data_IF_402406036396
#
_entry.id   IF_402406036396
#
_cell.length_a   1.000
_cell.length_b   1.000
_cell.length_c   1.000
_cell.angle_alpha   90.00
_cell.angle_beta   90.00
_cell.angle_gamma   90.00
#
_symmetry.space_group_name_H-M   'P 1'
#
loop_
_entity.id
_entity.type
_entity.pdbx_description
1 polymer ?
#
# COMPACT_ATOMS: atom_id res chain seq x y z
N UNK A 1 24.31 28.83 -15.40
CA UNK A 1 23.45 29.61 -14.34
C UNK A 1 23.26 28.53 -13.17
N UNK A 2 23.57 29.15 -12.10
CA UNK A 2 22.93 28.59 -10.46
C UNK A 2 21.74 28.17 -10.75
N UNK A 3 21.21 27.11 -10.26
CA UNK A 3 19.50 26.42 -10.79
C UNK A 3 19.27 27.17 -9.57
N UNK A 4 19.97 27.02 -8.41
CA UNK A 4 18.91 27.47 -7.14
C UNK A 4 18.96 28.64 -6.71
N UNK A 5 20.31 29.90 -7.30
CA UNK A 5 20.30 31.41 -7.63
C UNK A 5 18.57 31.44 -8.61
N UNK A 6 18.53 30.68 -9.58
CA UNK A 6 17.71 30.60 -10.62
C UNK A 6 16.33 30.63 -10.42
N UNK A 7 16.10 29.67 -9.35
CA UNK A 7 14.57 29.93 -8.66
C UNK A 7 14.11 30.79 -7.56
N UNK A 8 15.64 31.68 -6.95
CA UNK A 8 14.82 32.24 -6.11
C UNK A 8 14.42 33.63 -6.42
N UNK A 9 15.56 33.59 -7.47
CA UNK A 9 15.17 34.92 -8.56
C UNK A 9 14.11 35.11 -9.24
N UNK A 10 13.48 33.97 -9.35
CA UNK A 10 12.09 33.50 -10.37
C UNK A 10 11.01 33.92 -9.24
N UNK A 11 11.61 33.19 -8.06
CA UNK A 11 10.53 33.40 -6.96
C UNK A 11 10.03 35.43 -6.71
N UNK A 12 11.01 35.72 -6.79
CA UNK A 12 11.03 37.10 -6.11
C UNK A 12 10.64 37.96 -7.53
N UNK A 13 11.04 37.56 -8.93
CA UNK A 13 10.50 38.35 -10.10
C UNK A 13 9.12 38.04 -9.89
N UNK A 14 8.97 36.95 -9.99
CA UNK A 14 7.23 36.19 -10.43
C UNK A 14 6.05 36.91 -9.23
N UNK A 15 6.88 36.90 -7.80
CA UNK A 15 6.35 37.33 -7.01
C UNK A 15 5.45 35.97 -6.57
N UNK A 16 6.11 34.68 -6.64
CA UNK A 16 5.40 33.53 -6.69
C UNK A 16 6.56 32.69 -5.99
N UNK A 17 5.87 32.93 -4.42
CA UNK A 17 6.54 31.91 -3.74
C UNK A 17 5.69 30.77 -3.01
N UNK A 18 4.73 30.59 -3.29
CA UNK A 18 3.39 29.39 -3.73
C UNK A 18 4.27 28.00 -4.22
N UNK A 19 4.61 28.23 -5.60
CA UNK A 19 4.87 27.50 -6.38
C UNK A 19 5.84 26.08 -5.49
N UNK A 20 6.74 27.11 -5.00
CA UNK A 20 8.05 26.61 -4.15
C UNK A 20 7.89 25.81 -3.18
N UNK A 21 6.82 26.86 -2.44
CA UNK A 21 6.04 26.04 -0.90
C UNK A 21 5.15 24.87 -0.79
N UNK A 22 4.89 24.64 -2.40
CA UNK A 22 3.36 23.94 -2.01
C UNK A 22 4.57 22.23 -2.49
N UNK A 23 5.36 22.44 -3.13
CA UNK A 23 6.21 20.98 -3.48
C UNK A 23 6.93 20.58 -2.16
N UNK A 24 7.31 21.27 -1.08
CA UNK A 24 7.80 20.78 0.49
C UNK A 24 9.08 20.95 -0.20
N UNK A 25 10.39 21.31 -0.92
CA UNK A 25 11.22 21.55 -1.58
C UNK A 25 12.77 21.58 -0.13
N UNK A 26 12.35 21.60 0.51
CA UNK A 26 13.12 23.17 1.74
C UNK A 26 14.38 21.97 1.14
N UNK A 27 14.96 20.93 1.15
CA UNK A 27 16.11 20.05 1.18
C UNK A 27 16.94 19.89 0.24
N UNK A 28 16.44 20.23 -0.98
CA UNK A 28 17.26 20.77 -2.15
C UNK A 28 17.88 21.97 -2.58
N UNK A 29 17.43 22.94 -1.75
CA UNK A 29 18.95 23.71 -1.40
C UNK A 29 19.46 23.59 -0.52
N UNK A 30 20.91 23.79 -1.34
CA UNK A 30 22.17 23.18 -0.32
C UNK A 30 22.71 24.48 -0.53
N UNK A 31 23.42 24.89 -1.48
CA UNK A 31 24.10 26.32 -2.03
C UNK A 31 23.37 27.67 -1.12
N UNK A 32 22.50 28.32 -1.20
CA UNK A 32 21.51 29.17 -1.07
C UNK A 32 20.88 28.60 -0.05
N UNK A 33 20.67 28.10 0.69
CA UNK A 33 19.48 27.19 1.84
C UNK A 33 19.24 28.34 3.08
N UNK A 34 20.25 29.64 3.60
CA UNK A 34 20.26 30.42 4.05
C UNK A 34 19.41 31.39 3.20
N UNK A 35 19.35 32.15 2.08
CA UNK A 35 18.86 32.41 1.01
C UNK A 35 17.23 32.43 1.02
N UNK A 36 17.07 31.16 0.45
CA UNK A 36 15.77 30.43 1.19
C UNK A 36 14.95 30.42 2.36
N UNK A 37 15.52 30.43 3.62
CA UNK A 37 15.08 30.48 4.34
C UNK A 37 15.01 31.77 4.96
N UNK A 38 16.12 32.64 4.70
CA UNK A 38 15.21 34.14 4.66
C UNK A 38 14.10 34.43 4.06
N UNK A 39 13.96 34.26 2.93
CA UNK A 39 12.68 34.30 2.08
C UNK A 39 11.34 33.98 2.54
N UNK A 40 11.28 33.29 3.22
CA UNK A 40 10.38 32.10 3.83
C UNK A 40 10.24 32.52 5.03
N UNK A 41 11.12 33.00 5.69
CA UNK A 41 11.23 34.20 7.10
C UNK A 41 10.10 35.93 6.79
N UNK A 42 10.96 36.30 5.72
CA UNK A 42 10.28 37.56 4.71
C UNK A 42 8.82 37.22 4.37
N UNK A 43 8.49 36.31 3.92
CA UNK A 43 7.07 36.02 3.24
C UNK A 43 6.44 35.63 4.75
N UNK A 44 6.99 34.93 5.30
CA UNK A 44 5.65 34.62 6.88
C UNK A 44 5.23 35.86 7.46
N UNK A 45 6.48 36.69 7.29
CA UNK A 45 6.45 37.71 8.34
C UNK A 45 5.70 39.06 7.87
N UNK A 46 5.78 38.97 6.42
CA UNK A 46 5.25 40.44 5.63
C UNK A 46 3.73 39.93 4.81
N UNK A 47 3.75 38.35 4.55
CA UNK A 47 2.99 38.12 3.64
C UNK A 47 3.07 38.59 1.97
N UNK A 48 4.00 39.11 1.80
CA UNK A 48 4.60 39.20 0.85
C UNK A 48 5.69 39.02 0.21
N UNK A 49 5.99 38.67 -0.81
CA UNK A 49 7.46 38.04 -1.33
C UNK A 49 8.60 39.47 -2.12
N UNK A 50 9.56 39.57 -1.14
CA UNK A 50 10.71 40.58 -1.47
C UNK A 50 10.96 40.71 -2.88
N UNK A 51 11.72 42.13 -2.85
CA UNK A 51 12.69 42.03 -4.17
C UNK A 51 13.62 41.59 -4.49
N UNK A 52 14.26 41.05 -5.52
CA UNK A 52 15.61 40.28 -5.38
C UNK A 52 16.70 41.37 -4.47
N UNK A 53 16.74 42.64 -4.77
CA UNK A 53 17.36 43.49 -4.35
C UNK A 53 17.23 43.40 -2.10
N UNK A 54 16.77 42.98 -1.92
CA UNK A 54 16.20 43.04 -0.90
C UNK A 54 17.22 41.52 -0.02
N UNK A 55 17.40 40.27 -1.43
CA UNK A 55 17.59 39.29 -0.38
C UNK A 55 19.34 39.81 -0.99
N UNK A 56 19.82 40.61 -1.75
CA UNK A 56 20.95 40.59 -2.34
C UNK A 56 21.47 41.64 -1.19
N UNK A 57 20.96 42.64 -0.63
CA UNK A 57 21.38 43.58 0.65
C UNK A 57 21.32 42.36 2.25
N UNK A 58 20.83 41.48 2.30
CA UNK A 58 20.51 40.85 3.67
C UNK A 58 21.87 39.52 2.76
N UNK A 59 22.36 39.18 1.71
CA UNK A 59 23.02 37.82 1.85
C UNK A 59 24.01 38.69 1.12
N UNK A 60 25.04 38.97 1.01
CA UNK A 60 26.28 39.62 0.30
C UNK A 60 26.25 39.04 -0.58
N UNK A 61 26.87 37.31 -0.32
CA UNK A 61 26.99 36.25 -1.38
C UNK A 61 26.25 35.73 -2.63
N UNK A 62 25.20 35.89 -2.41
CA UNK A 62 24.03 35.84 -3.19
C UNK A 62 24.10 36.35 -4.53
N UNK A 63 24.21 35.98 -5.72
CA UNK A 63 24.20 36.54 -6.96
C UNK A 63 22.74 35.89 -7.62
N UNK A 64 22.07 36.94 -7.83
CA UNK A 64 20.59 36.25 -8.74
C UNK A 64 21.11 36.22 -10.47
N UNK A 65 20.58 35.16 -10.67
CA UNK A 65 20.15 34.91 -12.36
C UNK A 65 19.32 36.03 -12.93
N UNK A 66 19.99 35.88 -13.95
CA UNK A 66 18.86 36.52 -14.69
C UNK A 66 17.76 35.77 -15.47
N UNK A 67 16.42 35.47 -15.13
CA UNK A 67 15.02 34.96 -15.24
C UNK A 67 13.99 35.44 -16.39
N UNK A 68 13.25 34.52 -17.06
CA UNK A 68 12.66 34.94 -18.02
C UNK A 68 11.36 34.20 -18.45
N UNK A 69 11.22 33.31 -17.23
CA UNK A 69 10.19 32.37 -17.32
C UNK A 69 9.72 31.47 -15.80
N UNK A 70 8.59 31.00 -16.11
CA UNK A 70 7.51 31.08 -14.68
C UNK A 70 8.45 30.14 -13.47
N UNK A 71 8.63 30.41 -12.36
CA UNK A 71 9.12 29.95 -11.12
C UNK A 71 9.19 28.42 -11.13
N UNK A 72 7.84 27.69 -11.74
CA UNK A 72 8.00 26.18 -12.18
C UNK A 72 8.81 25.66 -13.03
N UNK A 73 8.67 26.65 -13.94
CA UNK A 73 10.38 25.96 -14.92
C UNK A 73 11.90 25.80 -14.20
N UNK A 74 11.67 26.64 -13.12
CA UNK A 74 13.68 26.74 -12.64
C UNK A 74 13.57 25.95 -11.46
N UNK A 75 12.07 25.36 -10.85
CA UNK A 75 11.95 24.71 -9.61
C UNK A 75 12.54 23.22 -10.06
N UNK A 76 11.64 23.02 -11.53
CA UNK A 76 11.57 21.35 -12.11
C UNK A 76 13.14 21.37 -12.72
N UNK A 77 14.00 22.33 -12.83
CA UNK A 77 15.29 22.14 -13.02
C UNK A 77 16.33 22.02 -12.13
N UNK A 78 15.74 22.44 -10.76
CA UNK A 78 16.69 22.81 -10.06
C UNK A 78 16.15 21.15 -9.30
N UNK A 79 15.12 20.71 -8.96
CA UNK A 79 14.76 19.60 -8.67
C UNK A 79 15.92 18.15 -9.59
N UNK A 80 15.50 18.22 -11.03
CA UNK A 80 16.42 17.47 -11.85
C UNK A 80 18.05 17.19 -11.42
N UNK A 81 18.32 18.63 -11.51
CA UNK A 81 19.78 19.05 -11.16
C UNK A 81 20.36 17.88 -9.73
N UNK A 82 19.44 18.88 -8.52
CA UNK A 82 19.20 17.89 -7.39
C UNK A 82 19.88 15.96 -7.31
N UNK A 83 18.18 15.45 -7.94
CA UNK A 83 18.34 14.05 -8.18
C UNK A 83 19.39 13.30 -9.10
N UNK A 84 20.61 14.23 -10.03
CA UNK A 84 21.41 14.09 -11.06
C UNK A 84 22.28 13.85 -10.11
N UNK A 85 22.42 14.45 -8.91
CA UNK A 85 23.68 14.45 -8.46
C UNK A 85 23.84 13.99 -6.87
N UNK A 86 22.77 13.46 -6.37
CA UNK A 86 22.23 12.54 -5.87
C UNK A 86 22.24 11.33 -6.18
N UNK A 87 22.00 10.57 -7.75
CA UNK A 87 21.99 9.98 -8.03
C UNK A 87 23.15 9.33 -7.85
N UNK A 88 24.41 10.49 -9.14
CA UNK A 88 25.88 10.25 -8.79
C UNK A 88 26.39 10.18 -7.96
N UNK A 89 26.41 10.82 -6.78
CA UNK A 89 26.92 10.35 -5.37
C UNK A 89 26.29 8.92 -4.58
N UNK A 90 25.06 8.15 -5.26
CA UNK A 90 24.74 7.44 -4.71
C UNK A 90 25.67 6.17 -5.52
N UNK A 91 25.74 6.33 -6.72
CA UNK A 91 26.40 5.29 -7.70
C UNK A 91 27.92 5.29 -7.40
N UNK A 92 28.72 6.48 -7.29
CA UNK A 92 29.83 6.40 -6.77
C UNK A 92 30.20 6.04 -5.98
N UNK A 93 29.23 6.29 -4.47
CA UNK A 93 29.72 5.85 -3.20
C UNK A 93 29.57 4.62 -2.86
N UNK A 94 28.50 3.98 -3.57
CA UNK A 94 27.96 2.27 -3.63
C UNK A 94 29.14 1.67 -4.28
N UNK A 95 29.36 1.81 -5.30
CA UNK A 95 30.69 1.27 -6.66
C UNK A 95 32.13 1.52 -5.75
N UNK A 96 32.23 1.80 -4.95
CA UNK A 96 33.46 1.51 -4.10
C UNK A 96 33.09 0.62 -2.95
N UNK A 97 31.80 0.80 -2.56
CA UNK A 97 31.70 -0.44 -1.25
C UNK A 97 31.43 -1.35 -1.93
N UNK A 98 31.49 -1.92 -3.00
CA UNK A 98 31.59 -3.07 -4.13
C UNK A 98 32.80 -3.93 -3.33
N UNK A 99 33.34 -3.49 -3.16
CA UNK A 99 34.84 -3.60 -3.15
C UNK A 99 35.37 -4.55 -1.72
N UNK A 100 34.37 -4.09 -0.68
CA UNK A 100 34.87 -4.38 0.50
C UNK A 100 33.25 -4.98 1.51
N UNK A 101 32.26 -4.50 0.86
CA UNK A 101 31.29 -4.96 1.69
C UNK A 101 29.93 -5.91 0.72
N UNK A 102 29.45 -6.72 0.94
CA UNK A 102 28.84 -7.82 0.38
C UNK A 102 27.49 -6.87 -0.63
N UNK A 103 27.45 -7.55 -1.40
CA UNK A 103 26.37 -7.02 -2.99
C UNK A 103 25.55 -6.99 -2.02
N UNK A 104 24.92 -7.95 -1.51
CA UNK A 104 23.61 -7.74 -0.80
C UNK A 104 23.38 -6.34 0.33
N UNK A 105 23.96 -6.10 1.02
CA UNK A 105 24.12 -4.80 1.85
C UNK A 105 23.80 -3.94 0.74
N UNK A 106 24.94 -3.87 0.24
CA UNK A 106 25.36 -2.35 -0.52
C UNK A 106 23.79 -2.27 -1.42
N UNK A 107 23.13 -3.25 -2.23
CA UNK A 107 22.08 -3.08 -2.56
C UNK A 107 20.55 -2.53 -1.74
N UNK A 108 20.68 -3.60 -0.77
CA UNK A 108 19.84 -3.05 0.71
C UNK A 108 19.82 -1.35 0.71
N UNK A 109 20.96 -0.85 1.03
CA UNK A 109 20.94 0.97 1.34
C UNK A 109 20.95 1.54 0.39
N UNK A 110 21.16 1.12 -0.85
CA UNK A 110 20.67 1.62 -1.97
C UNK A 110 19.52 1.70 -2.05
N UNK A 111 18.50 1.05 -2.19
CA UNK A 111 17.15 0.93 -2.47
C UNK A 111 16.37 2.20 -1.41
N UNK A 112 16.82 2.33 -0.11
CA UNK A 112 16.53 2.99 1.27
C UNK A 112 17.00 4.20 0.38
N UNK A 113 18.08 4.77 -0.12
CA UNK A 113 18.76 5.76 -0.46
C UNK A 113 17.91 5.91 -1.96
N UNK A 114 17.52 5.59 -2.65
CA UNK A 114 16.65 6.27 -3.65
C UNK A 114 15.23 6.13 -3.30
N UNK A 115 14.75 5.20 -2.54
CA UNK A 115 12.88 5.63 -2.08
C UNK A 115 12.87 6.92 -1.27
N UNK A 116 14.22 7.06 -0.10
CA UNK A 116 14.03 8.37 0.53
C UNK A 116 14.05 9.59 -0.64
N UNK A 117 14.63 9.55 -1.78
CA UNK A 117 14.98 10.57 -3.22
C UNK A 117 13.45 10.81 -3.78
N UNK A 118 12.97 9.86 -3.70
CA UNK A 118 11.19 9.84 -4.34
C UNK A 118 10.56 10.65 -3.62
N UNK A 119 10.53 10.44 -2.20
CA UNK A 119 9.94 10.79 -0.85
C UNK A 119 9.94 12.39 -1.33
N UNK A 120 10.62 12.89 -1.81
CA UNK A 120 11.63 14.58 -1.47
C UNK A 120 11.21 15.01 -2.78
N UNK A 121 10.76 14.41 -4.08
CA UNK A 121 10.40 14.34 -5.53
C UNK A 121 8.35 14.31 -5.25
N UNK A 122 7.93 14.05 -4.64
CA UNK A 122 6.77 13.68 -4.52
C UNK A 122 6.04 14.70 -4.64
N UNK A 123 4.62 15.70 -5.85
CA UNK A 123 4.06 16.34 -5.91
C UNK A 123 2.87 16.36 -4.70
N UNK A 124 2.49 17.83 -4.62
CA UNK A 124 1.49 17.46 -3.86
C UNK A 124 0.22 18.17 -5.41
N UNK A 125 -0.76 17.37 -5.60
CA UNK A 125 -1.44 17.54 -6.41
C UNK A 125 -3.00 18.05 -6.17
N UNK A 126 -2.87 19.84 -6.93
CA UNK A 126 -3.73 20.69 -7.01
C UNK A 126 -4.53 20.58 -7.45
N UNK A 127 -6.35 20.34 -6.75
CA UNK A 127 -7.34 20.39 -7.48
C UNK A 127 -8.11 21.62 -7.18
N UNK A 128 -8.62 22.37 -8.85
CA UNK A 128 -9.56 23.22 -8.98
C UNK A 128 -11.26 22.59 -8.61
N UNK A 129 -11.76 22.85 -7.32
CA UNK A 129 -13.24 22.75 -7.27
C UNK A 129 -14.39 23.17 -8.41
N UNK A 130 -13.93 24.02 -8.81
CA UNK A 130 -14.49 24.85 -10.16
C UNK A 130 -14.34 24.14 -11.58
N UNK A 131 -13.33 23.40 -11.33
CA UNK A 131 -13.24 23.06 -13.17
C UNK A 131 -14.15 21.86 -13.08
N UNK A 132 -15.41 22.15 -13.58
CA UNK A 132 -16.34 20.93 -14.06
C UNK A 132 -16.11 20.13 -14.96
N UNK A 133 -15.24 20.22 -15.89
CA UNK A 133 -14.84 19.13 -16.70
C UNK A 133 -13.55 18.44 -16.37
N UNK A 134 -13.03 18.86 -15.27
CA UNK A 134 -11.89 17.98 -15.05
C UNK A 134 -13.09 17.11 -13.75
N UNK A 135 -14.23 17.53 -13.32
CA UNK A 135 -15.49 16.59 -12.40
C UNK A 135 -15.96 16.14 -13.72
N UNK A 136 -16.61 16.03 -14.66
CA UNK A 136 -17.01 15.11 -15.51
C UNK A 136 -16.26 14.19 -15.96
N UNK A 137 -14.70 14.33 -16.58
CA UNK A 137 -14.04 13.00 -16.73
C UNK A 137 -13.80 12.26 -15.63
N UNK A 138 -14.03 12.89 -14.20
CA UNK A 138 -13.72 11.57 -13.05
C UNK A 138 -15.01 11.02 -13.02
N UNK A 139 -16.22 11.91 -13.14
CA UNK A 139 -17.46 10.84 -12.69
C UNK A 139 -17.63 10.03 -13.72
N UNK A 140 -17.12 9.62 -15.29
CA UNK A 140 -17.14 9.18 -16.64
C UNK A 140 -16.45 8.12 -16.08
N UNK A 141 -14.89 8.16 -15.86
CA UNK A 141 -13.90 7.46 -15.27
C UNK A 141 -14.74 6.43 -14.43
N UNK A 142 -14.97 7.17 -13.60
CA UNK A 142 -15.82 6.03 -12.43
C UNK A 142 -16.94 5.38 -12.66
N UNK A 143 -17.62 6.04 -13.54
CA UNK A 143 -18.75 5.32 -14.20
C UNK A 143 -18.59 4.23 -15.30
N UNK A 144 -17.69 3.91 -16.07
CA UNK A 144 -17.14 3.44 -17.20
C UNK A 144 -16.50 2.00 -16.24
N UNK A 145 -15.75 2.54 -15.06
CA UNK A 145 -15.28 1.50 -14.25
C UNK A 145 -16.38 0.33 -13.69
N UNK A 146 -17.32 1.27 -12.86
CA UNK A 146 -18.45 0.55 -12.21
C UNK A 146 -19.80 -0.36 -13.38
N UNK A 147 -19.72 -0.01 -14.50
CA UNK A 147 -20.21 -0.14 -15.37
C UNK A 147 -19.48 -1.74 -15.84
N UNK A 148 -18.05 -1.83 -16.27
CA UNK A 148 -17.55 -2.37 -16.51
C UNK A 148 -17.16 -3.94 -15.62
N UNK A 149 -17.60 -3.43 -14.35
CA UNK A 149 -17.30 -4.09 -13.06
C UNK A 149 -18.12 -4.78 -12.47
N UNK A 150 -19.78 -4.67 -12.84
CA UNK A 150 -21.07 -5.16 -12.58
C UNK A 150 -21.66 -3.97 -11.49
N UNK A 151 -21.20 -3.29 -11.48
CA UNK A 151 -22.23 -1.83 -10.45
C UNK A 151 -21.27 -1.11 -9.25
N UNK A 152 -20.02 -1.96 -9.32
CA UNK A 152 -18.73 -1.31 -8.25
C UNK A 152 -17.60 -0.87 -9.03
N UNK A 153 -16.90 0.31 -8.55
CA UNK A 153 -15.41 0.47 -8.93
C UNK A 153 -14.78 0.04 -8.54
N UNK A 154 -14.59 -0.87 -7.71
CA UNK A 154 -13.55 -1.95 -7.09
C UNK A 154 -14.12 -3.29 -7.22
N UNK A 155 -12.86 -4.10 -6.59
CA UNK A 155 -13.00 -5.28 -6.75
C UNK A 155 -14.24 -5.97 -5.44
N UNK A 156 -14.98 -7.10 -6.28
CA UNK A 156 -16.42 -7.55 -4.94
C UNK A 156 -15.66 -8.78 -3.88
N UNK A 157 -16.09 -8.61 -2.79
CA UNK A 157 -15.09 -9.52 -2.20
C UNK A 157 -15.70 -10.93 -2.31
N UNK A 158 -17.25 -10.67 -3.01
CA UNK A 158 -18.16 -12.10 -3.05
C UNK A 158 -18.89 -12.34 -1.87
N UNK A 159 -18.89 -11.65 -0.98
CA UNK A 159 -19.71 -11.45 0.55
C UNK A 159 -20.68 -10.54 0.53
N UNK A 160 -21.85 -11.22 0.21
CA UNK A 160 -23.00 -9.79 0.00
C UNK A 160 -22.81 -8.80 1.16
N UNK A 161 -23.39 -9.26 2.60
CA UNK A 161 -23.39 -8.23 3.59
C UNK A 161 -21.91 -7.10 3.45
N UNK A 162 -20.31 -7.60 2.91
CA UNK A 162 -19.60 -6.42 2.68
C UNK A 162 -19.59 -5.82 1.69
N UNK A 163 -20.06 -6.57 0.83
CA UNK A 163 -20.37 -5.39 -0.86
C UNK A 163 -21.41 -4.76 -0.90
N UNK A 164 -22.18 -5.12 -0.29
CA UNK A 164 -23.64 -4.06 0.15
C UNK A 164 -23.51 -2.39 1.02
N UNK A 165 -22.07 -3.21 2.82
CA UNK A 165 -21.39 -2.21 3.45
C UNK A 165 -20.58 -1.38 2.87
N UNK A 166 -19.72 -1.71 1.62
CA UNK A 166 -18.64 -1.36 1.19
C UNK A 166 -19.09 -1.03 -0.75
N UNK A 167 -19.99 -0.32 -1.29
CA UNK A 167 -20.11 -0.11 -2.25
C UNK A 167 -19.74 0.15 -2.90
N UNK A 168 -17.72 0.63 -3.03
CA UNK A 168 -16.63 1.20 -4.12
C UNK A 168 -16.43 -0.48 -4.02
N UNK A 169 -16.42 -1.15 -3.22
CA UNK A 169 -15.53 -2.29 -3.52
C UNK A 169 -14.49 -2.33 -3.12
N UNK A 170 -12.97 -3.46 -3.37
CA UNK A 170 -11.73 -2.93 -2.86
C UNK A 170 -11.24 -1.86 -4.26
N UNK A 171 -11.07 -0.83 -3.63
CA UNK A 171 -11.15 0.20 -5.07
C UNK A 171 -9.73 0.76 -4.95
N UNK A 172 -9.41 1.01 -6.11
CA UNK A 172 -7.71 1.59 -6.37
C UNK A 172 -7.01 2.69 -5.27
N UNK A 173 -6.33 2.26 -4.73
CA UNK A 173 -5.70 3.38 -3.61
C UNK A 173 -6.17 2.85 -2.15
N UNK A 174 -7.36 2.36 -1.95
CA UNK A 174 -7.12 1.74 -0.52
C UNK A 174 -6.68 0.66 -0.13
N UNK A 175 -6.60 0.70 1.37
CA UNK A 175 -5.61 0.14 2.67
C UNK A 175 -6.96 -0.94 3.09
N UNK A 176 -6.71 -2.28 3.11
CA UNK A 176 -8.10 -3.03 3.61
C UNK A 176 -7.12 -3.84 4.78
N UNK A 177 -7.37 -3.71 6.14
CA UNK A 177 -6.95 -4.28 7.34
C UNK A 177 -7.68 -5.36 7.58
N UNK A 178 -7.24 -6.59 7.59
CA UNK A 178 -7.63 -8.21 8.27
C UNK A 178 -7.19 -8.25 9.21
N UNK A 179 -8.09 -8.01 10.48
CA UNK A 179 -6.96 -8.28 11.70
C UNK A 179 -7.80 -9.90 12.81
N UNK A 180 -7.11 -10.45 13.22
CA UNK A 180 -7.95 -11.93 13.70
C UNK A 180 -6.50 -12.62 14.21
N UNK A 181 -7.19 -12.91 15.53
CA UNK A 181 -6.06 -14.26 16.58
C UNK A 181 -5.38 -14.95 15.56
N UNK A 182 -4.12 -15.29 16.23
CA UNK A 182 -3.29 -16.64 15.53
C UNK A 182 -4.33 -17.94 15.43
N UNK A 183 -4.32 -18.38 14.54
CA UNK A 183 -5.41 -20.03 13.72
C UNK A 183 -6.67 -19.32 13.42
N UNK A 184 -6.57 -18.48 13.96
CA UNK A 184 -8.20 -18.25 13.23
C UNK A 184 -8.93 -17.72 12.16
N UNK A 185 -8.54 -18.43 10.85
CA UNK A 185 -8.73 -17.83 9.70
C UNK A 185 -8.31 -17.14 8.50
N UNK A 186 -7.22 -16.12 8.99
CA UNK A 186 -6.90 -14.62 8.50
C UNK A 186 -5.95 -15.68 6.75
N UNK A 187 -5.27 -16.56 7.07
CA UNK A 187 -4.89 -16.42 5.53
C UNK A 187 -5.88 -17.37 4.60
N UNK A 188 -7.18 -17.81 5.19
CA UNK A 188 -7.75 -18.53 4.31
C UNK A 188 -9.14 -17.61 4.13
N UNK A 189 -9.29 -16.51 4.52
CA UNK A 189 -10.01 -15.47 4.30
C UNK A 189 -9.41 -14.57 3.08
N UNK A 190 -7.92 -14.41 2.91
CA UNK A 190 -7.29 -13.33 2.66
C UNK A 190 -7.21 -14.60 0.86
N UNK A 191 -7.03 -15.89 1.42
CA UNK A 191 -7.00 -16.43 -0.34
C UNK A 191 -8.40 -16.53 -0.84
N UNK A 192 -8.93 -16.95 -0.10
CA UNK A 192 -10.77 -16.45 -0.59
C UNK A 192 -10.91 -15.40 -1.21
N UNK A 193 -10.60 -13.78 -0.91
CA UNK A 193 -10.74 -12.62 -1.37
C UNK A 193 -9.47 -12.75 -2.47
N UNK A 194 -8.61 -13.51 -3.05
CA UNK A 194 -7.96 -13.13 -3.49
C UNK A 194 -8.12 -14.06 -5.21
N UNK A 195 -9.05 -15.66 -4.72
CA UNK A 195 -9.56 -16.12 -5.64
C UNK A 195 -10.89 -15.51 -6.16
N UNK A 196 -11.16 -14.79 -4.96
CA UNK A 196 -12.95 -14.27 -5.96
C UNK A 196 -12.39 -12.82 -6.44
N UNK A 197 -11.06 -12.05 -6.65
CA UNK A 197 -10.35 -11.17 -7.08
C UNK A 197 -10.19 -11.86 -8.67
N UNK A 198 -9.63 -12.97 -8.65
CA UNK A 198 -9.30 -13.86 -9.95
C UNK A 198 -10.45 -14.51 -10.82
N UNK A 199 -11.20 -14.54 -9.92
CA UNK A 199 -12.31 -14.80 -10.64
C UNK A 199 -13.22 -13.72 -11.69
N UNK A 200 -13.38 -12.70 -11.09
CA UNK A 200 -13.87 -11.47 -11.36
C UNK A 200 -12.76 -11.22 -13.05
N UNK A 201 -11.44 -11.73 -12.83
CA UNK A 201 -10.98 -11.25 -14.33
C UNK A 201 -9.15 -10.44 -13.55
N UNK A 202 -9.56 -10.15 -12.29
CA UNK A 202 -7.94 -9.20 -11.77
C UNK A 202 -6.93 -10.41 -11.56
N UNK A 203 -5.50 -9.53 -11.72
CA UNK A 203 -4.39 -10.49 -11.23
C UNK A 203 -4.17 -10.56 -9.85
N UNK A 204 -4.27 -11.15 -8.73
CA UNK A 204 -3.95 -11.15 -7.33
C UNK A 204 -2.48 -11.90 -7.51
N UNK A 205 -1.59 -11.00 -6.53
CA UNK A 205 -0.78 -11.32 -5.67
C UNK A 205 -0.82 -11.32 -4.37
N UNK A 206 -0.53 -12.30 -3.73
CA UNK A 206 -0.15 -12.74 -2.48
C UNK A 206 1.22 -12.74 -1.90
N UNK A 207 1.90 -12.45 -1.35
CA UNK A 207 2.82 -12.02 -0.44
C UNK A 207 2.76 -12.60 0.83
N UNK A 208 3.16 -14.24 1.23
CA UNK A 208 2.88 -14.89 2.51
C UNK A 208 4.50 -15.20 3.15
N UNK A 209 4.85 -14.58 4.02
CA UNK A 209 6.24 -14.49 4.74
C UNK A 209 5.88 -15.87 5.77
N UNK A 210 4.44 -16.54 6.29
CA UNK A 210 4.37 -17.17 7.44
C UNK A 210 4.20 -18.96 6.43
N UNK A 211 4.25 -18.68 5.51
CA UNK A 211 3.82 -19.97 5.05
C UNK A 211 5.03 -20.39 4.03
N UNK A 212 4.96 -21.85 3.30
CA UNK A 212 5.46 -22.07 2.50
C UNK A 212 4.21 -22.45 1.12
N UNK A 213 5.10 -21.80 0.21
CA UNK A 213 4.23 -21.95 -1.30
C UNK A 213 3.88 -23.08 -1.55
N UNK A 214 3.88 -24.18 -1.40
CA UNK A 214 3.08 -25.63 -1.29
C UNK A 214 1.86 -25.22 -0.66
N UNK A 215 2.20 -25.11 0.75
CA UNK A 215 0.87 -25.09 1.56
C UNK A 215 0.19 -24.15 1.29
N UNK A 216 0.52 -23.25 0.90
CA UNK A 216 -0.29 -21.66 0.40
C UNK A 216 -1.53 -22.05 -0.88
N UNK A 217 -0.76 -23.13 -2.25
CA UNK A 217 -0.97 -23.17 -3.55
C UNK A 217 -1.85 -24.12 -3.07
N UNK A 218 -1.84 -24.95 -2.18
CA UNK A 218 -2.87 -26.20 -1.54
C UNK A 218 -4.06 -25.85 -1.40
N UNK A 219 -3.69 -24.31 -0.57
CA UNK A 219 -5.14 -23.88 0.01
C UNK A 219 -5.85 -23.13 -1.22
N UNK A 220 -5.20 -22.22 -1.72
CA UNK A 220 -6.01 -21.65 -3.05
C UNK A 220 -6.11 -22.93 -3.89
N UNK A 221 -5.66 -23.90 -4.15
CA UNK A 221 -6.10 -25.12 -4.98
C UNK A 221 -7.33 -25.80 -4.22
N UNK A 222 -7.58 -25.76 -3.35
CA UNK A 222 -9.12 -26.46 -2.44
C UNK A 222 -9.74 -25.13 -2.44
N UNK A 223 -9.88 -23.66 -2.43
CA UNK A 223 -10.53 -22.78 -2.33
C UNK A 223 -11.55 -22.83 -3.64
N UNK A 224 -10.38 -22.71 -4.88
CA UNK A 224 -10.56 -22.53 -6.16
C UNK A 224 -11.74 -23.72 -6.99
N UNK A 225 -11.25 -25.05 -6.58
CA UNK A 225 -12.02 -26.49 -6.28
C UNK A 225 -13.20 -26.36 -5.71
N UNK A 226 -13.53 -25.26 -4.72
CA UNK A 226 -15.20 -25.17 -4.26
C UNK A 226 -15.59 -26.84 -3.63
N UNK A 227 -15.10 -27.50 -3.18
CA UNK A 227 -15.64 -28.93 -2.72
C UNK A 227 -15.31 -30.04 -3.39
N UNK A 228 -14.28 -30.06 -4.30
CA UNK A 228 -14.07 -30.70 -5.48
C UNK A 228 -12.34 -31.37 -4.55
N UNK A 229 -11.81 -30.68 -4.20
CA UNK A 229 -10.42 -31.25 -3.79
C UNK A 229 -10.70 -30.79 -2.07
N UNK A 230 -9.93 -31.63 -1.50
CA UNK A 230 -9.70 -31.31 0.28
C UNK A 230 -8.27 -30.86 0.46
N UNK A 231 -7.99 -30.23 1.38
CA UNK A 231 -6.84 -29.54 1.56
C UNK A 231 -6.12 -30.69 2.35
N UNK A 232 -6.47 -31.47 3.38
CA UNK A 232 -6.07 -32.90 3.91
C UNK A 232 -5.42 -33.70 2.88
N UNK A 233 -6.13 -33.78 1.57
CA UNK A 233 -5.74 -34.88 0.16
C UNK A 233 -4.30 -34.51 -0.48
N UNK A 234 -4.54 -32.98 -0.47
CA UNK A 234 -2.95 -32.15 -0.84
C UNK A 234 -2.13 -32.66 0.07
N UNK A 235 -2.01 -32.47 1.36
CA UNK A 235 -1.34 -32.53 2.53
C UNK A 235 -0.71 -33.84 2.53
N UNK A 236 -1.32 -34.67 1.99
CA UNK A 236 -1.09 -36.44 2.49
C UNK A 236 -1.00 -36.55 1.03
N UNK A 237 -0.90 -36.02 0.20
CA UNK A 237 -0.52 -36.33 -1.66
C UNK A 237 -1.43 -37.59 -2.15
N UNK A 238 -2.94 -37.18 -1.71
CA UNK A 238 -3.81 -38.33 -2.17
C UNK A 238 -4.88 -37.63 -3.25
N UNK A 239 -4.68 -36.61 -3.57
CA UNK A 239 -4.98 -35.98 -4.51
C UNK A 239 -5.24 -36.62 -5.95
N UNK A 240 -6.16 -36.83 -7.11
CA UNK A 240 -6.22 -37.59 -7.82
C UNK A 240 -5.40 -36.98 -8.81
N UNK A 241 -4.70 -37.30 -9.64
CA UNK A 241 -4.09 -36.56 -10.47
C UNK A 241 -4.17 -36.50 -11.75
N UNK A 242 -5.49 -37.10 -12.03
CA UNK A 242 -6.30 -36.84 -13.71
C UNK A 242 -7.12 -36.04 -13.09
N UNK A 243 -7.94 -36.06 -12.02
CA UNK A 243 -8.56 -35.27 -11.44
C UNK A 243 -8.40 -33.71 -11.90
N UNK A 244 -6.94 -33.73 -11.09
CA UNK A 244 -6.57 -32.28 -10.53
C UNK A 244 -6.18 -32.13 -12.19
N UNK A 245 -5.43 -32.58 -12.98
CA UNK A 245 -4.89 -32.19 -14.19
C UNK A 245 -6.16 -31.66 -14.94
N UNK A 246 -6.94 -32.19 -15.22
CA UNK A 246 -8.41 -32.24 -16.11
C UNK A 246 -8.99 -31.01 -15.32
N UNK A 247 -9.21 -30.60 -14.36
CA UNK A 247 -9.82 -29.36 -13.42
C UNK A 247 -8.66 -28.47 -13.52
N UNK A 248 -7.35 -28.41 -13.53
CA UNK A 248 -6.67 -27.60 -13.66
C UNK A 248 -6.70 -26.80 -15.30
N UNK A 249 -6.93 -27.61 -16.02
CA UNK A 249 -6.56 -27.47 -17.66
C UNK A 249 -8.14 -26.92 -17.79
N UNK A 250 -8.93 -26.50 -17.54
CA UNK A 250 -10.23 -26.04 -17.49
C UNK A 250 -9.97 -24.61 -16.75
N UNK A 251 -9.77 -24.42 -15.25
CA UNK A 251 -9.68 -23.90 -14.40
C UNK A 251 -8.67 -22.86 -15.37
N UNK A 252 -7.53 -23.07 -16.05
CA UNK A 252 -6.62 -21.68 -15.99
C UNK A 252 -6.13 -21.62 -17.34
N UNK A 253 -6.80 -22.32 -18.58
CA UNK A 253 -6.25 -22.28 -19.78
C UNK A 253 -7.04 -20.28 -19.93
N UNK A 254 -6.08 -19.85 -20.72
CA UNK A 254 -6.49 -18.33 -21.29
C UNK A 254 -6.97 -17.49 -19.72
N UNK A 255 -6.84 -17.39 -18.76
CA UNK A 255 -7.23 -16.47 -17.64
C UNK A 255 -5.66 -16.26 -17.01
N UNK A 256 -5.66 -14.66 -16.50
CA UNK A 256 -4.76 -14.10 -16.00
C UNK A 256 -3.97 -14.79 -14.85
N UNK A 257 -3.04 -14.04 -15.09
CA UNK A 257 -1.77 -14.93 -13.51
C UNK A 257 -2.64 -14.55 -12.23
N UNK A 258 -2.32 -15.70 -11.68
CA UNK A 258 -2.06 -15.29 -10.18
C UNK A 258 -0.90 -15.37 -9.27
N UNK A 259 -0.30 -14.71 -8.33
CA UNK A 259 1.18 -14.88 -8.50
C UNK A 259 0.82 -15.26 -6.87
N UNK A 260 2.08 -15.96 -6.21
CA UNK A 260 2.09 -15.99 -4.88
C UNK A 260 4.06 -15.80 -5.16
N UNK A 261 4.20 -14.91 -4.19
CA UNK A 261 5.40 -15.00 -3.55
C UNK A 261 5.48 -15.25 -1.71
N UNK A 262 6.35 -16.26 -1.93
CA UNK A 262 7.20 -16.48 -0.31
C UNK A 262 8.49 -16.14 0.09
N UNK A 263 8.98 -16.01 1.03
CA UNK A 263 9.98 -15.54 1.25
C UNK A 263 10.65 -16.96 2.26
N UNK A 264 10.64 -17.99 1.70
CA UNK A 264 11.49 -19.47 2.55
C UNK A 264 12.62 -18.75 3.67
N UNK A 265 12.55 -17.77 4.56
CA UNK A 265 13.71 -17.21 5.54
C UNK A 265 14.37 -16.89 4.58
N UNK A 266 14.74 -16.60 3.34
CA UNK A 266 16.15 -15.51 2.85
C UNK A 266 15.80 -14.17 2.59
N UNK A 267 16.29 -13.25 3.55
CA UNK A 267 16.50 -12.05 3.43
C UNK A 267 15.21 -11.14 4.12
N UNK A 268 15.34 -9.75 3.98
CA UNK A 268 14.40 -9.39 4.81
C UNK A 268 13.73 -8.58 3.80
N UNK A 269 12.09 -8.91 3.73
CA UNK A 269 10.82 -8.33 3.06
C UNK A 269 10.58 -6.74 3.64
N UNK A 270 10.53 -6.28 2.54
CA UNK A 270 10.33 -4.83 3.11
C UNK A 270 9.03 -3.97 2.22
N UNK A 271 8.26 -2.66 2.31
CA UNK A 271 7.66 -1.96 1.62
C UNK A 271 8.60 -2.02 0.22
N UNK A 272 9.38 -1.92 -0.19
CA UNK A 272 10.34 -1.53 -0.90
C UNK A 272 10.11 -2.74 -2.33
N UNK A 273 10.56 -3.88 -1.51
CA UNK A 273 10.66 -5.18 -2.10
C UNK A 273 8.59 -5.22 -2.37
N UNK A 274 7.93 -5.13 -1.93
CA UNK A 274 6.48 -5.22 -2.44
C UNK A 274 6.58 -4.20 -3.83
N UNK A 275 6.62 -3.22 -3.69
CA UNK A 275 6.87 -2.01 -4.78
C UNK A 275 7.56 -2.85 -6.07
N UNK A 276 8.75 -3.40 -5.75
CA UNK A 276 9.66 -3.71 -6.76
C UNK A 276 8.79 -4.85 -8.17
N UNK A 277 8.03 -5.34 -6.74
CA UNK A 277 7.46 -6.98 -6.95
C UNK A 277 6.32 -6.51 -7.87
N UNK A 278 5.64 -5.36 -7.33
CA UNK A 278 4.13 -4.71 -8.07
C UNK A 278 4.79 -4.31 -9.54
N UNK A 279 5.89 -3.45 -9.32
CA UNK A 279 6.19 -2.85 -10.76
C UNK A 279 6.96 -4.64 -11.81
N UNK A 280 7.65 -5.49 -11.18
CA UNK A 280 7.89 -6.74 -11.71
C UNK A 280 6.12 -7.28 -12.34
N UNK A 281 5.13 -7.92 -11.68
CA UNK A 281 3.65 -8.45 -12.00
C UNK A 281 2.82 -8.17 -12.26
N UNK A 282 2.75 -6.09 -12.73
CA UNK A 282 1.50 -5.69 -12.27
C UNK A 282 -0.03 -6.04 -11.84
N UNK A 283 0.13 -6.43 -10.35
CA UNK A 283 -0.88 -6.87 -10.05
C UNK A 283 -2.26 -5.64 -9.99
N UNK A 284 -3.76 -6.58 -10.23
CA UNK A 284 -4.59 -5.78 -9.47
C UNK A 284 -4.82 -5.92 -7.92
N UNK A 285 -4.40 -6.15 -7.89
CA UNK A 285 -4.96 -6.45 -5.83
C UNK A 285 -3.66 -7.12 -5.21
N UNK A 286 -2.92 -6.40 -4.36
CA UNK A 286 -2.05 -7.16 -3.23
C UNK A 286 -2.79 -7.10 -2.30
N UNK A 287 -1.95 -9.03 -1.56
CA UNK A 287 -2.42 -9.18 -0.22
C UNK A 287 -1.13 -9.34 0.53
N UNK A 288 -0.90 -9.10 1.64
CA UNK A 288 0.48 -9.08 2.55
C UNK A 288 0.54 -10.09 3.61
N UNK A 289 0.76 -10.96 3.68
CA UNK A 289 0.46 -11.95 4.66
C UNK A 289 1.50 -12.25 5.35
N UNK A 290 1.86 -11.81 6.89
CA UNK A 290 0.96 -11.18 7.62
C UNK A 290 1.89 -10.12 8.30
N UNK A 291 1.43 -8.53 8.23
CA UNK A 291 2.45 -7.44 8.59
C UNK A 291 2.86 -7.81 9.66
N UNK A 292 3.43 -8.38 10.94
CA UNK A 292 4.47 -8.21 11.62
C UNK A 292 5.81 -8.61 11.32
N UNK A 293 5.82 -9.45 10.03
CA UNK A 293 6.97 -10.16 9.28
C UNK A 293 7.83 -9.51 8.20
N UNK A 294 7.24 -8.50 8.03
CA UNK A 294 7.73 -7.17 7.37
C UNK A 294 8.78 -6.62 7.95
N UNK A 295 9.61 -5.64 7.00
CA UNK A 295 10.53 -4.93 7.81
C UNK A 295 10.61 -3.57 7.47
N UNK A 296 10.67 -2.75 8.70
CA UNK A 296 10.78 -1.48 8.56
C UNK A 296 11.86 -0.89 7.06
N UNK A 297 11.80 -0.14 6.16
CA UNK A 297 12.96 0.73 5.69
C UNK A 297 13.12 2.03 6.41
N UNK A 298 12.64 2.60 7.52
CA UNK A 298 13.58 3.66 7.79
C UNK A 298 14.29 3.66 8.79
N UNK A 299 14.07 1.65 9.62
CA UNK A 299 15.08 1.81 10.64
C UNK A 299 14.83 2.28 12.16
N UNK A 300 13.53 1.76 12.32
CA UNK A 300 12.69 2.05 13.08
C UNK A 300 13.10 1.63 14.83
N UNK A 301 13.37 2.51 15.87
CA UNK A 301 13.87 2.16 16.88
C UNK A 301 12.92 0.94 17.80
N UNK A 302 11.97 0.92 17.71
CA UNK A 302 11.02 0.54 18.63
C UNK A 302 9.75 -0.43 17.64
N UNK A 303 9.45 -1.73 17.88
CA UNK A 303 8.31 -2.34 16.98
C UNK A 303 7.32 -1.72 16.79
N UNK A 304 6.77 -0.74 17.45
CA UNK A 304 5.21 0.16 17.52
C UNK A 304 5.71 0.55 16.45
N UNK A 305 6.70 1.60 16.14
CA UNK A 305 7.04 2.66 15.53
C UNK A 305 7.49 1.43 14.02
N UNK A 306 8.08 0.99 14.02
CA UNK A 306 8.33 0.09 13.12
C UNK A 306 7.03 -0.81 11.95
N UNK A 307 5.81 -1.00 13.09
CA UNK A 307 4.67 -1.28 12.43
C UNK A 307 3.79 -0.08 11.73
N UNK A 308 3.87 0.99 12.51
CA UNK A 308 3.62 2.22 11.79
C UNK A 308 3.58 2.42 10.88
N UNK A 309 5.44 3.12 10.67
CA UNK A 309 5.85 2.69 9.38
C UNK A 309 5.69 2.26 8.37
N UNK A 310 5.34 0.69 8.46
CA UNK A 310 4.59 -0.42 7.32
C UNK A 310 3.29 0.17 7.02
N UNK A 311 2.58 0.42 8.08
CA UNK A 311 1.13 0.61 8.00
C UNK A 311 1.09 2.14 7.00
N UNK A 312 1.79 2.88 6.93
CA UNK A 312 1.62 3.89 6.29
C UNK A 312 2.37 3.66 4.83
N UNK A 313 3.47 2.79 4.92
CA UNK A 313 4.09 2.30 3.65
C UNK A 313 3.09 1.86 2.54
N UNK A 314 2.31 0.90 3.34
CA UNK A 314 1.39 -0.08 1.97
C UNK A 314 0.26 0.49 2.35
N UNK A 315 0.08 2.28 2.59
CA UNK A 315 -1.26 2.63 2.12
C UNK A 315 -0.56 3.63 1.36
N UNK A 316 0.33 4.31 1.37
CA UNK A 316 1.54 4.55 0.06
C UNK A 316 1.47 3.96 -0.76
N UNK A 317 1.70 2.37 -1.18
CA UNK A 317 2.24 1.57 -1.98
C UNK A 317 0.63 1.55 -2.95
N UNK A 318 -0.53 1.30 -2.28
CA UNK A 318 -1.86 1.35 -2.49
C UNK A 318 -2.17 2.76 -3.51
N UNK A 319 -1.88 3.82 -3.08
CA UNK A 319 -2.07 5.43 -3.14
C UNK A 319 -1.75 5.33 -4.54
N UNK A 320 -0.12 5.11 -5.01
CA UNK A 320 0.75 5.37 -5.77
C UNK A 320 0.66 4.51 -6.64
N UNK A 321 0.25 3.00 -6.79
CA UNK A 321 0.05 2.05 -7.72
C UNK A 321 -1.46 2.28 -8.24
N UNK A 322 -2.22 2.96 -7.59
CA UNK A 322 -4.03 3.10 -7.70
C UNK A 322 -4.12 1.36 -7.73
N UNK A 323 -3.94 0.70 -6.69
CA UNK A 323 -4.13 -0.55 -6.21
C UNK A 323 -4.66 -1.00 -5.22
N UNK A 324 -5.84 -1.81 -4.67
CA UNK A 324 -5.91 -2.36 -3.25
C UNK A 324 -5.06 -2.81 -2.85
N UNK A 325 -4.91 -2.88 -1.50
CA UNK A 325 -3.74 -3.77 -0.77
C UNK A 325 -4.53 -4.09 0.48
N UNK A 326 -4.57 -5.48 0.43
CA UNK A 326 -4.85 -6.50 1.71
C UNK A 326 -4.03 -6.71 2.78
N UNK A 327 -4.02 -6.08 3.83
CA UNK A 327 -2.93 -6.13 4.82
C UNK A 327 -3.42 -6.82 6.14
N UNK A 328 -2.69 -8.45 6.29
CA UNK A 328 -3.09 -9.01 7.26
C UNK A 328 -2.62 -8.86 8.35
N UNK A 329 -3.07 -8.49 9.95
CA UNK A 329 -2.31 -8.46 11.21
C UNK A 329 -3.10 -9.49 11.98
N UNK A 330 -2.52 -9.85 13.14
CA UNK A 330 -2.87 -10.59 13.74
C UNK A 330 -3.01 -9.46 14.97
N UNK A 331 -4.30 -9.88 16.06
CA UNK A 331 -4.11 -8.84 17.44
C UNK A 331 -3.22 -10.00 18.31
N UNK A 332 -3.01 -9.45 19.45
CA UNK A 332 -2.09 -9.45 20.50
C UNK A 332 -3.05 -9.38 21.68
N UNK A 333 -2.84 -9.85 22.88
CA UNK A 333 -3.14 -10.32 24.08
C UNK A 333 -2.50 -10.06 24.90
N UNK A 334 -3.57 -9.78 26.33
CA UNK A 334 -2.85 -9.76 27.63
C UNK A 334 -3.53 -10.71 28.22
N UNK A 335 -4.54 -11.24 27.82
CA UNK A 335 -5.36 -12.49 28.41
C UNK A 335 -6.08 -13.51 27.35
N UNK A 336 -6.18 -14.82 27.75
CA UNK A 336 -6.68 -15.94 27.01
C UNK A 336 -8.11 -15.91 26.97
N UNK A 337 -8.78 -15.14 27.70
CA UNK A 337 -10.17 -15.46 27.95
C UNK A 337 -10.69 -14.95 26.92
N UNK A 338 -10.22 -13.78 26.22
CA UNK A 338 -10.75 -12.61 25.41
C UNK A 338 -11.30 -13.50 23.72
N UNK A 339 -10.48 -14.26 23.19
CA UNK A 339 -9.74 -14.56 22.08
C UNK A 339 -11.55 -15.98 22.09
N UNK A 340 -12.50 -15.41 22.25
CA UNK A 340 -13.99 -16.06 21.94
C UNK A 340 -14.93 -15.48 21.03
N UNK A 341 -14.57 -14.16 20.81
CA UNK A 341 -15.34 -13.13 20.07
C UNK A 341 -14.14 -12.42 18.91
N UNK A 342 -14.45 -12.22 17.99
CA UNK A 342 -13.60 -11.18 16.73
C UNK A 342 -13.12 -10.13 17.62
N UNK A 343 -11.61 -9.72 17.48
CA UNK A 343 -10.69 -8.50 17.91
C UNK A 343 -10.90 -7.63 17.45
N UNK A 344 -11.17 -6.47 18.66
CA UNK A 344 -11.27 -5.24 18.59
C UNK A 344 -9.66 -4.51 17.92
N UNK A 345 -10.04 -3.54 17.54
CA UNK A 345 -8.88 -2.51 17.04
C UNK A 345 -7.76 -2.18 18.10
N UNK A 346 -8.05 -2.01 19.07
CA UNK A 346 -7.68 -1.35 20.42
C UNK A 346 -6.38 -2.58 20.43
N UNK A 347 -7.15 -4.24 20.35
CA UNK A 347 -6.32 -5.19 20.52
C UNK A 347 -4.91 -5.65 19.51
N UNK A 348 -4.85 -4.69 18.79
CA UNK A 348 -3.38 -4.70 17.89
C UNK A 348 -2.59 -3.29 18.57
N UNK A 349 -0.88 -3.63 19.06
CA UNK A 349 -0.32 -2.65 19.15
C UNK A 349 0.00 -1.34 18.72
N UNK A 350 0.00 -1.15 17.47
CA UNK A 350 -0.52 -0.17 16.48
C UNK A 350 -1.56 0.33 16.31
N UNK A 351 -2.41 -0.02 16.66
CA UNK A 351 -4.08 0.18 16.43
C UNK A 351 -4.17 1.57 15.79
N UNK A 352 -3.84 2.79 16.60
CA UNK A 352 -3.42 4.11 16.19
C UNK A 352 -2.92 4.19 14.65
N UNK A 353 -2.22 3.65 13.91
CA UNK A 353 -2.13 3.97 12.80
C UNK A 353 -2.76 3.25 11.69
N UNK A 354 -3.25 2.10 12.26
CA UNK A 354 -4.45 1.54 11.51
C UNK A 354 -5.78 2.15 11.29
N UNK A 355 -6.00 2.92 12.22
CA UNK A 355 -7.49 3.62 12.49
C UNK A 355 -6.76 5.23 11.28
N UNK A 356 -5.37 5.80 11.04
CA UNK A 356 -5.39 6.41 10.43
C UNK A 356 -5.69 6.23 8.66
N UNK A 357 -4.43 4.99 8.69
CA UNK A 357 -3.65 4.85 7.42
C UNK A 357 -5.25 3.97 6.58
N UNK A 358 -5.76 3.21 7.05
CA UNK A 358 -6.88 2.15 6.76
C UNK A 358 -8.01 2.63 5.92
N UNK A 359 -8.49 2.57 5.15
CA UNK A 359 -9.53 2.80 4.46
C UNK A 359 -10.84 1.78 4.93
N UNK A 360 -10.79 0.16 4.86
CA UNK A 360 -11.68 -0.57 5.85
C UNK A 360 -10.87 -1.39 6.68
N UNK A 361 -11.10 -1.63 8.01
CA UNK A 361 -10.56 -2.45 8.86
C UNK A 361 -11.85 -3.53 9.37
N UNK A 362 -11.39 -5.07 9.29
CA UNK A 362 -12.25 -5.96 9.22
C UNK A 362 -11.58 -6.94 10.69
N UNK A 363 -12.24 -7.38 11.38
CA UNK A 363 -12.10 -8.45 12.42
C UNK A 363 -12.50 -9.96 12.11
N UNK A 364 -11.77 -10.64 12.09
CA UNK A 364 -12.29 -11.89 11.48
C UNK A 364 -11.95 -13.01 12.82
N UNK A 365 -13.08 -13.84 13.23
CA UNK A 365 -12.79 -14.69 13.92
C UNK A 365 -13.68 -16.20 14.15
N UNK A 366 -12.94 -17.18 13.79
CA UNK A 366 -13.36 -18.71 13.05
C UNK A 366 -13.44 -19.37 15.46
N UNK A 367 -14.93 -19.71 15.11
CA UNK A 367 -15.16 -20.57 16.28
C UNK A 367 -14.34 -21.59 16.41
N UNK A 368 -13.85 -22.00 17.57
CA UNK A 368 -13.25 -23.31 18.01
C UNK A 368 -14.07 -24.52 17.64
N UNK A 369 -13.85 -25.47 17.04
CA UNK A 369 -14.24 -26.70 16.65
C UNK A 369 -15.61 -26.70 16.05
N UNK A 370 -15.94 -25.61 15.31
CA UNK A 370 -17.05 -25.32 14.66
C UNK A 370 -16.68 -24.68 12.92
N UNK A 371 -17.36 -24.56 12.35
CA UNK A 371 -17.36 -24.14 10.72
C UNK A 371 -17.51 -22.63 10.96
N UNK A 372 -17.92 -22.31 11.68
CA UNK A 372 -18.60 -20.68 11.46
C UNK A 372 -17.28 -20.14 11.83
N UNK A 373 -17.45 -18.78 11.05
CA UNK A 373 -16.24 -17.73 11.14
C UNK A 373 -17.45 -16.35 11.32
N UNK A 374 -17.04 -15.65 12.24
CA UNK A 374 -17.99 -14.49 12.14
C UNK A 374 -16.88 -13.30 11.56
N UNK A 375 -17.55 -12.28 10.74
CA UNK A 375 -16.78 -11.20 10.35
C UNK A 375 -16.87 -10.27 11.20
N UNK A 376 -16.60 -8.91 11.73
CA UNK A 376 -16.74 -7.56 11.97
C UNK A 376 -16.11 -6.55 11.23
N UNK A 377 -17.09 -5.28 10.99
CA UNK A 377 -15.89 -4.33 10.22
C UNK A 377 -15.45 -3.57 11.66
N UNK A 378 -14.82 -3.13 11.55
CA UNK A 378 -13.99 -2.47 13.44
C UNK A 378 -13.46 -0.90 12.10
N UNK A 379 -13.46 -0.77 11.09
CA UNK A 379 -13.94 0.80 10.24
C UNK A 379 -14.34 0.79 8.98
N UNK A 380 -15.03 1.52 8.68
CA UNK A 380 -15.53 1.57 7.31
C UNK A 380 -15.72 3.40 6.80
N UNK A 381 -14.09 3.39 6.06
CA UNK A 381 -14.59 4.82 5.71
C UNK A 381 -15.78 5.26 4.35
N UNK A 382 -15.86 4.45 3.19
CA UNK A 382 -16.37 4.52 2.41
C UNK A 382 -17.67 3.79 2.35
N UNK A 383 -18.36 3.07 3.55
CA UNK A 383 -19.51 2.53 3.47
C UNK A 383 -19.84 2.42 5.37
N UNK A 384 -21.09 1.92 5.22
CA UNK A 384 -21.52 1.29 7.26
C UNK A 384 -20.71 0.65 7.92
N UNK A 385 -20.93 -0.04 8.81
CA UNK A 385 -20.65 -1.00 9.43
C UNK A 385 -21.49 -2.23 9.12
N UNK A 386 -20.66 -3.55 9.19
CA UNK A 386 -21.15 -4.82 8.81
C UNK A 386 -20.99 -5.95 9.92
N UNK A 387 -22.01 -6.46 10.76
CA UNK A 387 -21.37 -7.82 10.67
C UNK A 387 -21.87 -9.04 10.48
N UNK A 388 -21.32 -9.83 10.07
CA UNK A 388 -22.49 -11.36 9.58
C UNK A 388 -21.05 -12.85 9.80
N UNK A 389 -21.96 -13.77 9.50
CA UNK A 389 -21.40 -15.03 10.08
C UNK A 389 -21.22 -15.94 8.39
N UNK A 390 -20.31 -16.72 8.78
CA UNK A 390 -20.19 -17.66 7.35
C UNK A 390 -19.89 -19.38 8.07
N UNK A 391 -20.79 -20.23 7.50
CA UNK A 391 -20.35 -21.53 7.59
C UNK A 391 -19.07 -22.04 6.81
N UNK A 392 -17.86 -22.46 7.06
CA UNK A 392 -16.86 -22.33 6.25
C UNK A 392 -16.46 -23.54 6.63
N UNK A 393 -16.37 -24.92 5.43
CA UNK A 393 -15.38 -25.84 5.37
C UNK A 393 -14.13 -25.07 4.80
N UNK A 394 -13.35 -25.44 5.64
CA UNK A 394 -11.68 -24.62 5.50
C UNK A 394 -11.11 -26.30 4.46
N UNK A 395 -11.44 -27.40 4.68
CA UNK A 395 -10.91 -29.04 4.63
C UNK A 395 -11.73 -28.53 2.71
N UNK A 396 -13.03 -28.44 2.48
CA UNK A 396 -13.16 -28.54 0.97
C UNK A 396 -13.30 -27.08 0.32
N UNK A 397 -12.94 -25.94 1.03
CA UNK A 397 -12.77 -24.72 1.30
C UNK A 397 -14.17 -23.76 0.23
N UNK A 398 -14.97 -25.12 0.62
CA UNK A 398 -16.89 -23.86 0.94
C UNK A 398 -16.85 -23.40 1.96
N UNK A 399 -17.59 -21.89 1.54
CA UNK A 399 -17.90 -21.42 1.99
C UNK A 399 -19.26 -20.75 2.03
N UNK A 400 -20.44 -20.33 2.94
CA UNK A 400 -21.64 -19.99 2.81
C UNK A 400 -21.89 -18.66 3.63
N UNK A 401 -22.53 -17.31 3.30
CA UNK A 401 -23.01 -16.49 4.24
C UNK A 401 -24.45 -17.52 4.73
N UNK A 402 -24.58 -16.91 6.32
CA UNK A 402 -25.03 -17.93 6.99
C UNK A 402 -26.36 -16.75 8.19
N UNK A 403 -27.71 -16.55 8.11
CA UNK A 403 -27.87 -15.39 8.99
C UNK A 403 -27.83 -16.06 10.97
N UNK A 404 -27.84 -15.11 11.85
CA UNK A 404 -27.54 -15.55 13.08
C UNK A 404 -28.53 -16.51 13.17
N UNK A 405 -29.63 -16.20 12.94
CA UNK A 405 -30.97 -17.86 13.45
C UNK A 405 -30.07 -18.91 13.08
N UNK A 406 -29.36 -18.93 12.02
CA UNK A 406 -29.06 -20.26 11.36
C UNK A 406 -27.73 -21.02 12.04
N UNK A 407 -27.15 -19.93 12.85
CA UNK A 407 -26.15 -20.48 14.22
C UNK A 407 -26.70 -21.51 14.49
N UNK A 408 -25.89 -22.82 14.85
CA UNK A 408 -26.14 -24.27 16.01
C UNK A 408 -25.86 -23.42 17.34
N UNK A 409 -26.90 -23.53 17.65
CA UNK A 409 -26.83 -22.96 19.58
C UNK A 409 -25.70 -24.25 20.15
N UNK A 410 -24.85 -23.97 20.68
CA UNK A 410 -23.86 -24.78 21.19
C UNK A 410 -24.22 -24.92 23.12
#
# INVERSE_FOLDING_TARGET
>A
MNTEAAVLSAVCQNKDIATVLADNVDDIFISHRDVWEGLKSYYLKFRAVPDVSVLQEKFKDFEPESVKGETGYYLDNLKNEFLTNRIKDLLLKNGSRLKTDSATRVLLEMQTEISNLTRITGNVRDVDLTDFEMAEKHFESVRERSLAMGGSPGIKTGFKAIDLAYPTGMAPGHLIVMIGWAGRGKTWMSSYLACKAWEQGFKPMIISLEMSPENMRDRIYTMMGSGLFKASDFQKGMVNTDDFHSWAENKFTDKQGFILISNEGQGQVTPNTVQAKIDQYKPDLVILDYHQLFNDSSGAKSEVERNRNISRDFKLLAVRNGIPVIDITAATMDDISDQEAPPLLSQVAWSKAIEYDADMAMAIHKRPDTNIMEIVSRKNRHGTDFAFYLDWDLNRGVVQEIYEMDIPQL
#
